data_IF_278872832234
#
_entry.id   IF_278872832234
#
_cell.length_a   1.000
_cell.length_b   1.000
_cell.length_c   1.000
_cell.angle_alpha   90.00
_cell.angle_beta   90.00
_cell.angle_gamma   90.00
#
_symmetry.space_group_name_H-M   'P 1'
#
loop_
_entity.id
_entity.type
_entity.pdbx_description
1 polymer ?
#
# COMPACT_ATOMS: atom_id res chain seq x y z
N UNK A 1 6.37 18.15 -12.17
CA UNK A 1 7.47 17.85 -11.34
C UNK A 1 6.81 16.79 -9.99
N UNK A 2 7.45 15.39 -9.69
CA UNK A 2 6.53 14.62 -9.16
C UNK A 2 6.87 15.08 -8.06
N UNK A 3 5.56 15.15 -6.89
CA UNK A 3 5.69 15.99 -5.51
C UNK A 3 5.29 14.23 -4.53
N UNK A 4 6.57 13.89 -3.96
CA UNK A 4 7.02 13.68 -2.60
C UNK A 4 6.60 12.17 -2.76
N UNK A 5 6.74 11.64 -1.69
CA UNK A 5 6.47 10.06 -1.72
C UNK A 5 4.99 9.49 -0.63
N UNK A 6 4.24 8.75 -1.85
CA UNK A 6 3.14 8.01 -1.23
C UNK A 6 3.32 6.79 -0.40
N UNK A 7 2.39 6.81 0.70
CA UNK A 7 2.29 5.45 1.38
C UNK A 7 1.04 4.23 1.28
N UNK A 8 0.44 3.47 0.68
CA UNK A 8 -0.80 2.91 0.51
C UNK A 8 0.18 1.33 1.88
N UNK A 9 -1.21 1.42 2.66
CA UNK A 9 -1.11 0.01 3.86
C UNK A 9 -2.04 -0.15 4.54
N UNK A 10 -2.01 -1.19 5.32
CA UNK A 10 -2.87 -1.86 6.10
C UNK A 10 -3.33 -0.76 7.27
N UNK A 11 -4.86 -0.72 7.22
CA UNK A 11 -5.51 0.27 8.18
C UNK A 11 -4.75 -0.22 9.67
N UNK A 12 -4.26 -1.48 9.98
CA UNK A 12 -3.42 -1.96 11.13
C UNK A 12 -2.26 -0.78 11.69
N UNK A 13 -1.56 -0.42 10.40
CA UNK A 13 -0.36 0.26 10.55
C UNK A 13 -0.52 1.69 10.57
N UNK A 14 -2.01 2.56 10.66
CA UNK A 14 -1.87 3.66 10.40
C UNK A 14 -1.44 4.49 11.60
N UNK A 15 -1.44 4.23 12.72
CA UNK A 15 -1.13 5.15 13.66
C UNK A 15 0.22 5.21 13.55
N UNK A 16 1.41 4.28 13.79
CA UNK A 16 2.53 4.28 13.35
C UNK A 16 3.02 4.80 11.68
N UNK A 17 2.23 4.97 11.23
CA UNK A 17 2.64 5.36 9.66
C UNK A 17 2.67 7.28 9.79
N UNK A 18 1.33 7.28 10.34
CA UNK A 18 1.11 8.29 10.92
C UNK A 18 2.17 9.25 11.65
N UNK A 19 2.69 8.62 12.51
CA UNK A 19 3.52 8.86 13.58
C UNK A 19 5.02 9.45 12.98
N UNK A 20 5.35 8.72 12.17
CA UNK A 20 6.64 8.66 11.19
C UNK A 20 6.50 10.13 10.20
N UNK A 21 4.97 10.02 9.47
CA UNK A 21 4.88 10.74 7.79
C UNK A 21 4.11 12.17 8.08
N UNK A 22 3.54 12.06 9.33
CA UNK A 22 2.64 13.36 9.68
C UNK A 22 1.36 12.92 9.50
N UNK A 23 0.05 13.95 9.58
CA UNK A 23 -1.64 13.90 9.67
C UNK A 23 -1.96 14.58 8.22
N UNK A 24 -1.07 15.45 7.70
CA UNK A 24 -0.90 16.02 6.45
C UNK A 24 -0.14 14.55 5.40
N UNK A 25 0.16 13.58 5.67
CA UNK A 25 0.93 13.08 4.67
C UNK A 25 0.14 11.89 3.36
N UNK A 26 0.95 11.71 2.48
CA UNK A 26 -0.31 11.30 1.11
C UNK A 26 0.15 9.70 1.49
N UNK A 27 -0.89 9.46 2.69
CA UNK A 27 -1.07 7.87 3.07
C UNK A 27 -2.40 7.79 2.84
N UNK A 28 -2.57 6.17 2.47
CA UNK A 28 -3.59 6.00 2.14
C UNK A 28 -3.90 3.95 2.80
N UNK A 29 -4.75 4.28 3.57
CA UNK A 29 -5.25 3.18 4.48
C UNK A 29 -6.00 2.44 3.90
N UNK A 30 -5.99 0.88 3.67
CA UNK A 30 -6.95 -0.21 2.89
C UNK A 30 -7.20 -0.80 4.39
N UNK A 31 -8.54 -1.01 4.30
CA UNK A 31 -9.35 -1.68 5.49
C UNK A 31 -9.44 -3.00 5.95
N UNK A 32 -8.41 -3.45 6.88
CA UNK A 32 -7.90 -4.90 7.43
C UNK A 32 -9.25 -5.79 6.86
N UNK A 33 -10.15 -5.60 7.08
CA UNK A 33 -10.92 -6.83 6.37
C UNK A 33 -10.89 -7.49 5.47
N UNK A 34 -10.72 -7.05 4.62
CA UNK A 34 -10.00 -7.34 2.83
C UNK A 34 -8.92 -8.27 3.19
N UNK A 35 -8.28 -9.16 4.25
CA UNK A 35 -7.18 -9.88 4.74
C UNK A 35 -7.93 -11.43 4.73
N UNK A 36 -9.09 -11.18 4.50
CA UNK A 36 -9.86 -12.63 4.60
C UNK A 36 -10.22 -12.98 3.16
N UNK A 37 -9.97 -11.93 2.04
CA UNK A 37 -10.51 -11.81 0.59
C UNK A 37 -9.24 -11.34 -0.35
N UNK A 38 -8.01 -12.18 -0.51
CA UNK A 38 -7.08 -11.75 -1.28
C UNK A 38 -6.86 -10.90 -2.65
N UNK A 39 -7.98 -11.90 -3.46
CA UNK A 39 -8.48 -11.05 -4.33
C UNK A 39 -8.96 -9.63 -4.45
N UNK A 40 -9.83 -9.68 -3.22
CA UNK A 40 -10.52 -7.94 -3.47
C UNK A 40 -9.59 -7.04 -2.22
N UNK A 41 -8.91 -7.85 -1.60
CA UNK A 41 -7.20 -6.88 -1.03
C UNK A 41 -6.39 -6.57 -2.24
N UNK A 42 -6.00 -7.16 -3.12
CA UNK A 42 -5.32 -7.18 -4.13
C UNK A 42 -6.18 -6.07 -5.10
N UNK A 43 -7.33 -6.24 -5.60
CA UNK A 43 -8.01 -5.09 -6.41
C UNK A 43 -7.82 -3.39 -6.18
N UNK A 44 -8.02 -3.61 -4.51
CA UNK A 44 -8.42 -2.65 -3.50
C UNK A 44 -6.54 -1.41 -3.76
N UNK A 45 -5.75 -2.51 -3.39
CA UNK A 45 -4.09 -2.12 -3.13
C UNK A 45 -4.09 -1.70 -4.68
N UNK A 46 -4.43 -1.92 -5.72
CA UNK A 46 -4.05 -1.89 -7.13
C UNK A 46 -5.12 -0.40 -7.80
N UNK A 47 -6.21 -0.50 -7.23
CA UNK A 47 -7.06 0.35 -7.23
C UNK A 47 -6.32 1.54 -6.85
N UNK A 48 -5.73 1.84 -5.09
CA UNK A 48 -5.20 2.73 -4.96
C UNK A 48 -3.62 3.14 -5.35
N UNK A 49 -2.99 2.46 -6.42
CA UNK A 49 -1.36 2.66 -6.48
C UNK A 49 -2.60 3.31 -7.83
N UNK A 50 -3.68 2.94 -8.56
CA UNK A 50 -3.60 3.56 -10.03
C UNK A 50 -3.91 5.14 -10.21
N UNK A 51 -5.09 5.29 -8.85
CA UNK A 51 -5.24 6.93 -8.15
C UNK A 51 -4.29 7.45 -7.86
N UNK A 52 -3.40 7.03 -7.52
CA UNK A 52 -2.03 7.60 -6.89
C UNK A 52 -0.92 8.13 -8.07
N UNK A 53 -1.23 9.65 -8.83
CA UNK A 53 -0.88 10.30 -9.87
C UNK A 53 0.19 11.26 -9.01
N UNK A 54 1.07 11.55 -10.26
CA UNK A 54 2.01 12.73 -9.35
C UNK A 54 3.07 12.44 -8.49
N UNK A 55 3.47 11.32 -7.94
CA UNK A 55 3.73 10.85 -6.80
C UNK A 55 5.78 10.22 -7.07
N UNK A 56 6.82 10.47 -6.98
CA UNK A 56 8.35 10.38 -6.99
C UNK A 56 8.01 8.33 -7.37
N UNK A 57 7.57 7.97 -5.99
CA UNK A 57 7.19 6.12 -5.64
C UNK A 57 5.94 6.29 -4.74
N UNK A 58 5.80 4.99 -4.80
CA UNK A 58 4.57 4.51 -3.89
C UNK A 58 5.34 3.20 -2.91
N UNK A 59 4.89 3.41 -1.21
CA UNK A 59 5.63 2.35 -0.58
C UNK A 59 4.51 1.57 -0.54
N UNK A 60 4.73 0.34 -0.18
CA UNK A 60 3.74 -0.41 0.34
C UNK A 60 3.89 -1.25 1.58
N UNK A 61 2.92 -0.78 2.53
CA UNK A 61 2.75 -1.68 3.78
C UNK A 61 2.19 -2.67 3.78
N UNK A 62 2.52 -3.89 2.90
CA UNK A 62 2.38 -4.98 3.08
C UNK A 62 3.05 -6.23 2.92
N UNK A 63 3.19 -7.17 3.43
CA UNK A 63 3.93 -8.47 3.09
C UNK A 63 3.38 -9.01 1.90
N UNK A 64 3.32 -10.40 1.62
CA UNK A 64 2.56 -11.33 0.73
C UNK A 64 1.04 -11.51 0.94
N UNK A 65 0.19 -11.06 2.20
CA UNK A 65 -0.90 -11.10 2.48
C UNK A 65 -1.61 -12.07 1.36
N UNK A 66 -1.53 -13.49 1.51
CA UNK A 66 -2.58 -14.40 1.06
C UNK A 66 -2.27 -14.70 -0.31
N UNK A 67 -1.27 -13.95 -0.45
CA UNK A 67 -0.73 -14.00 -2.61
C UNK A 67 -1.57 -12.42 -3.08
N UNK A 68 -2.00 -11.67 -2.56
CA UNK A 68 -2.49 -10.28 -2.52
C UNK A 68 -1.68 -9.08 -3.50
N UNK A 69 -0.64 -9.17 -3.02
CA UNK A 69 0.73 -8.20 -3.61
C UNK A 69 1.14 -8.83 -4.77
N UNK A 70 0.72 -10.25 -5.09
CA UNK A 70 1.19 -11.25 -6.52
C UNK A 70 0.42 -10.03 -7.70
N UNK A 71 1.59 -10.50 -8.71
CA UNK A 71 0.92 -9.09 -9.91
C UNK A 71 0.52 -8.20 -9.71
N UNK A 72 0.82 -7.11 -8.67
CA UNK A 72 0.75 -5.85 -8.94
C UNK A 72 1.40 -5.19 -9.35
N UNK A 73 0.75 -3.82 -10.01
CA UNK A 73 1.30 -3.77 -11.37
C UNK A 73 1.90 -1.96 -10.99
N UNK A 74 2.79 -1.81 -11.34
CA UNK A 74 3.65 -0.42 -10.74
C UNK A 74 2.80 0.74 -12.23
N UNK A 75 2.03 1.15 -12.22
CA UNK A 75 1.70 2.40 -13.37
C UNK A 75 2.25 3.47 -13.31
N UNK A 76 2.08 4.58 -12.80
CA UNK A 76 3.14 6.08 -13.11
C UNK A 76 4.52 6.12 -12.75
N UNK A 77 4.31 5.23 -11.67
CA UNK A 77 6.13 5.74 -10.49
C UNK A 77 6.60 4.44 -10.04
N UNK A 78 7.27 4.41 -9.50
CA UNK A 78 7.73 2.85 -8.75
C UNK A 78 7.38 2.19 -7.65
N UNK A 79 7.03 0.98 -7.72
CA UNK A 79 6.49 0.69 -6.01
C UNK A 79 7.23 -0.56 -5.44
N UNK A 80 7.41 0.18 -4.53
CA UNK A 80 8.34 -0.33 -3.42
C UNK A 80 7.59 -1.24 -2.58
N UNK A 81 7.91 -2.03 -2.12
CA UNK A 81 7.60 -3.77 -1.45
C UNK A 81 8.80 -3.61 -0.37
N UNK A 82 8.02 -4.55 1.10
CA UNK A 82 9.15 -4.84 1.72
C UNK A 82 8.96 -6.37 1.58
N UNK A 83 10.55 -6.98 1.46
CA UNK A 83 10.47 -8.33 1.06
C UNK A 83 10.16 -8.83 2.37
N UNK A 84 9.21 -9.26 2.76
CA UNK A 84 9.08 -10.05 3.71
C UNK A 84 7.89 -10.81 3.88
N UNK A 85 7.95 -11.84 4.25
CA UNK A 85 6.52 -12.51 4.09
C UNK A 85 5.02 -12.55 4.63
N UNK A 86 4.30 -13.22 4.27
CA UNK A 86 3.06 -13.26 5.43
C UNK A 86 2.76 -12.76 6.55
N UNK A 87 2.06 -11.44 6.87
CA UNK A 87 1.91 -11.16 8.35
C UNK A 87 0.59 -12.12 8.55
N UNK A 88 -0.02 -13.13 8.07
CA UNK A 88 -1.03 -13.60 8.90
C UNK A 88 -0.37 -15.03 8.10
N UNK A 89 -0.25 -15.88 9.24
CA UNK A 89 0.13 -17.60 9.67
C UNK A 89 -0.97 -18.46 8.89
#
# INVERSE_FOLDING_TARGET
MAKGIKVIACQVMEKEIISIVGRESNATFVQYEYHDKPELLHNRIQEAIECSTDYQCIILGFGLCGGAIDGILAMTCPVIIPKIDDCIP
#
